data_IF_142385169452
#
_entry.id   IF_142385169452
#
_cell.length_a   1.000
_cell.length_b   1.000
_cell.length_c   1.000
_cell.angle_alpha   90.00
_cell.angle_beta   90.00
_cell.angle_gamma   90.00
#
_symmetry.space_group_name_H-M   'P 1'
#
loop_
_entity.id
_entity.type
_entity.pdbx_description
1 polymer ?
#
# COMPACT_ATOMS: atom_id res chain seq x y z
N UNK A 1 -25.63 3.71 -6.82
CA UNK A 1 -25.91 2.68 -7.48
C UNK A 1 -27.58 3.12 -7.09
N UNK A 2 -28.22 2.53 -8.05
CA UNK A 2 -29.91 2.93 -8.61
C UNK A 2 -30.33 1.63 -6.95
N UNK A 3 -31.42 2.04 -6.37
CA UNK A 3 -32.33 1.08 -5.18
C UNK A 3 -32.90 0.24 -5.79
N UNK A 4 -33.96 0.75 -6.79
CA UNK A 4 -34.68 -0.06 -7.24
C UNK A 4 -34.15 -1.56 -8.04
N UNK A 5 -32.69 -0.98 -8.42
CA UNK A 5 -32.00 -2.19 -9.00
C UNK A 5 -31.31 -2.78 -7.91
N UNK A 6 -30.63 -2.49 -6.93
CA UNK A 6 -30.07 -3.08 -6.03
C UNK A 6 -31.27 -4.50 -5.32
N UNK A 7 -32.65 -3.87 -5.28
CA UNK A 7 -33.50 -5.02 -4.78
C UNK A 7 -33.52 -5.78 -5.26
N UNK A 8 -34.00 -5.76 -6.86
CA UNK A 8 -33.96 -6.72 -7.84
C UNK A 8 -33.04 -7.48 -8.11
N UNK A 9 -31.44 -7.39 -7.62
CA UNK A 9 -30.54 -8.44 -7.64
C UNK A 9 -30.78 -9.01 -6.29
N UNK A 10 -30.79 -8.39 -5.34
CA UNK A 10 -30.54 -8.95 -4.35
C UNK A 10 -31.61 -10.29 -3.69
N UNK A 11 -32.77 -9.57 -3.98
CA UNK A 11 -33.58 -10.87 -4.53
C UNK A 11 -33.62 -12.14 -4.93
N UNK A 12 -33.15 -11.49 -6.50
CA UNK A 12 -32.82 -12.50 -7.67
C UNK A 12 -31.58 -13.74 -7.21
N UNK A 13 -30.92 -13.11 -6.20
CA UNK A 13 -29.91 -13.82 -5.75
C UNK A 13 -30.07 -14.16 -4.20
N UNK A 14 -31.34 -13.81 -3.50
CA UNK A 14 -31.52 -14.59 -2.19
C UNK A 14 -30.42 -13.49 -1.08
N UNK A 15 -30.06 -12.61 -1.35
CA UNK A 15 -29.35 -11.47 -0.33
C UNK A 15 -30.05 -10.84 0.49
N UNK A 16 -29.75 -10.53 1.68
CA UNK A 16 -30.14 -9.63 2.45
C UNK A 16 -30.02 -8.38 1.98
N UNK A 17 -31.21 -7.37 2.08
CA UNK A 17 -31.79 -6.33 1.73
C UNK A 17 -30.94 -5.24 2.16
N UNK A 18 -30.64 -4.38 1.12
CA UNK A 18 -29.27 -3.55 1.46
C UNK A 18 -27.91 -3.62 1.88
N UNK A 19 -27.45 -4.72 1.19
CA UNK A 19 -26.65 -5.46 0.80
C UNK A 19 -25.68 -5.16 0.14
N UNK A 20 -25.74 -5.41 -1.03
CA UNK A 20 -25.35 -4.25 -2.36
C UNK A 20 -25.27 -2.59 -2.15
N UNK A 21 -25.88 -2.22 -1.77
CA UNK A 21 -25.75 -0.35 -1.54
C UNK A 21 -25.05 -0.23 -0.50
N UNK A 22 -24.80 -1.05 1.04
CA UNK A 22 -23.72 -0.82 2.02
C UNK A 22 -22.47 -1.31 1.37
N UNK A 23 -22.19 -2.34 0.64
CA UNK A 23 -20.92 -2.05 -0.19
C UNK A 23 -20.58 -1.36 -1.36
N UNK A 24 -21.61 -0.71 -1.63
CA UNK A 24 -21.19 0.63 -2.47
C UNK A 24 -21.13 1.84 -1.83
N UNK A 25 -21.55 1.69 -0.58
CA UNK A 25 -21.31 2.68 0.60
C UNK A 25 -19.61 2.24 0.46
N UNK A 26 -19.05 1.41 1.49
CA UNK A 26 -17.57 0.91 1.40
C UNK A 26 -17.06 1.34 0.24
N UNK A 27 -17.22 0.86 -0.97
CA UNK A 27 -16.52 1.47 -1.85
C UNK A 27 -16.06 3.38 -2.12
N UNK A 28 -16.86 3.59 -1.99
CA UNK A 28 -16.89 5.29 -2.39
C UNK A 28 -16.37 5.46 -1.29
N UNK A 29 -16.72 5.52 -0.08
CA UNK A 29 -15.81 5.51 1.12
C UNK A 29 -14.20 5.43 0.79
N UNK A 30 -13.65 4.13 0.01
CA UNK A 30 -12.19 3.73 -0.20
C UNK A 30 -11.54 4.64 -1.23
N UNK A 31 -12.58 4.88 -2.66
CA UNK A 31 -12.64 5.89 -3.28
C UNK A 31 -12.41 7.20 -3.41
N UNK A 32 -13.11 7.69 -1.84
CA UNK A 32 -12.60 8.91 -1.30
C UNK A 32 -11.37 9.06 -0.95
N UNK A 33 -11.10 8.30 -0.14
CA UNK A 33 -9.91 8.12 0.39
C UNK A 33 -8.58 8.03 -0.40
N UNK A 34 -9.01 7.15 -1.26
CA UNK A 34 -7.55 7.31 -2.28
C UNK A 34 -7.30 8.68 -3.09
N UNK A 35 -8.56 9.10 -3.08
CA UNK A 35 -8.50 10.82 -3.79
C UNK A 35 -7.73 11.99 -3.04
N UNK A 36 -8.01 11.46 -1.47
CA UNK A 36 -7.62 12.36 -0.66
C UNK A 36 -6.03 11.75 -0.87
N UNK A 37 -5.73 10.94 -0.65
CA UNK A 37 -4.41 10.14 -0.62
C UNK A 37 -3.63 10.81 -1.70
N UNK A 38 -4.10 10.90 -2.59
CA UNK A 38 -3.42 10.99 -3.86
C UNK A 38 -2.36 11.94 -3.92
N UNK A 39 -2.44 13.13 -3.29
CA UNK A 39 -1.37 14.40 -2.58
C UNK A 39 -0.48 13.87 -2.04
N UNK A 40 0.23 12.64 -1.05
CA UNK A 40 0.85 12.50 -0.61
C UNK A 40 1.71 11.20 -1.29
N UNK A 41 2.53 11.29 -2.50
CA UNK A 41 3.39 10.84 -2.70
C UNK A 41 4.96 10.64 -2.80
N UNK A 42 5.93 9.87 -2.48
CA UNK A 42 7.13 10.33 -2.72
C UNK A 42 7.53 10.73 -4.10
N UNK A 43 8.92 11.17 -4.31
CA UNK A 43 9.26 11.71 -5.08
C UNK A 43 9.51 10.28 -6.45
N UNK A 44 8.75 9.64 -7.41
CA UNK A 44 8.67 9.22 -8.21
C UNK A 44 9.63 9.12 -9.33
N UNK A 45 10.31 10.18 -9.31
CA UNK A 45 12.26 10.32 -10.11
C UNK A 45 12.91 9.38 -9.55
N UNK A 46 13.01 9.50 -8.69
CA UNK A 46 14.07 8.52 -7.36
C UNK A 46 13.69 7.15 -7.15
N UNK A 47 12.46 6.78 -7.84
CA UNK A 47 12.39 5.13 -8.07
C UNK A 47 12.37 4.80 -9.45
N UNK A 48 13.47 3.64 -9.43
CA UNK A 48 13.07 3.07 -10.88
C UNK A 48 12.12 2.06 -10.97
N UNK A 49 11.58 2.26 -11.82
CA UNK A 49 10.29 1.95 -12.40
C UNK A 49 10.15 -0.25 -12.56
N UNK A 50 11.66 -0.13 -12.93
CA UNK A 50 12.17 -1.93 -12.66
C UNK A 50 11.86 -2.63 -11.50
N UNK A 51 11.78 -1.71 -10.29
CA UNK A 51 11.06 -2.51 -8.84
C UNK A 51 10.14 -2.40 -8.80
N UNK A 52 9.17 -2.04 -9.96
CA UNK A 52 7.60 -2.07 -9.73
C UNK A 52 7.45 -2.61 -11.01
N UNK A 53 8.05 -4.08 -11.81
CA UNK A 53 7.43 -4.49 -12.98
C UNK A 53 6.46 -4.60 -12.86
N UNK A 54 5.53 -5.21 -11.78
CA UNK A 54 4.55 -5.32 -11.82
C UNK A 54 3.02 -4.14 -12.21
N UNK A 55 3.59 -3.20 -11.55
CA UNK A 55 2.72 -2.09 -11.13
C UNK A 55 3.36 -0.77 -11.54
N UNK A 56 2.53 0.15 -12.54
CA UNK A 56 2.72 1.53 -13.13
C UNK A 56 3.12 2.73 -11.56
N UNK A 57 4.24 2.98 -11.39
CA UNK A 57 4.68 3.79 -10.23
C UNK A 57 3.39 4.60 -9.84
N UNK A 58 3.26 5.28 -11.23
CA UNK A 58 1.95 6.62 -10.91
C UNK A 58 1.00 6.28 -10.61
N UNK A 59 0.43 4.83 -10.57
CA UNK A 59 -1.01 4.35 -10.38
C UNK A 59 -0.44 3.53 -8.57
N UNK A 60 0.70 3.55 -7.97
CA UNK A 60 0.53 3.17 -6.77
C UNK A 60 -0.30 4.00 -5.83
N UNK A 61 -1.02 3.36 -5.32
CA UNK A 61 -1.10 3.82 -3.81
C UNK A 61 -0.41 4.23 -2.35
N UNK A 62 0.38 4.83 -2.53
CA UNK A 62 1.56 4.86 -1.30
C UNK A 62 0.88 4.67 0.23
N UNK A 63 0.12 5.05 -0.21
CA UNK A 63 -0.61 5.38 1.28
C UNK A 63 -1.11 4.01 1.86
N UNK A 64 -2.67 2.97 1.20
CA UNK A 64 -3.26 1.51 1.06
C UNK A 64 -2.33 1.28 1.18
N UNK A 65 -0.88 1.09 0.39
CA UNK A 65 -0.19 0.14 0.25
C UNK A 65 1.25 -0.10 1.03
N UNK A 66 1.31 1.04 1.41
CA UNK A 66 2.38 0.97 2.41
C UNK A 66 3.51 0.02 2.84
N UNK A 67 3.00 -0.49 3.43
CA UNK A 67 3.63 -2.36 4.25
C UNK A 67 4.38 -2.52 2.30
N UNK A 68 3.64 -2.82 1.45
CA UNK A 68 4.13 -3.55 0.34
C UNK A 68 5.26 -2.63 -0.40
N UNK A 69 5.25 -1.56 -0.33
CA UNK A 69 6.24 -0.74 -1.12
C UNK A 69 7.14 -0.76 -0.33
N UNK A 70 7.21 -0.46 0.68
CA UNK A 70 8.15 -0.39 2.05
C UNK A 70 9.18 -1.77 1.61
N UNK A 71 8.20 -2.81 1.84
CA UNK A 71 9.17 -4.42 1.77
C UNK A 71 10.21 -4.35 0.20
N UNK A 72 9.19 -4.03 -0.73
CA UNK A 72 9.89 -3.99 -1.54
C UNK A 72 11.01 -3.24 -1.87
N UNK A 73 11.11 -2.17 -1.59
CA UNK A 73 12.05 -0.56 -1.64
C UNK A 73 13.41 -1.52 -0.34
N UNK A 74 13.09 -1.85 0.36
CA UNK A 74 14.26 -2.29 1.68
C UNK A 74 14.17 -3.79 1.00
N UNK A 75 13.92 -4.38 0.21
CA UNK A 75 14.24 -5.90 -0.23
C UNK A 75 15.30 -5.60 -1.37
N UNK A 76 15.16 -4.54 -2.52
CA UNK A 76 15.89 -4.61 -3.93
C UNK A 76 16.05 -3.40 -4.15
N UNK A 77 15.91 -2.40 -3.68
CA UNK A 77 16.16 -1.05 -3.19
C UNK A 77 17.71 -0.25 -3.72
N UNK A 78 18.06 0.50 -4.24
CA UNK A 78 18.90 1.52 -4.05
C UNK A 78 19.12 2.46 -2.75
N UNK A 79 20.30 2.25 -2.27
CA UNK A 79 20.48 3.40 -1.19
C UNK A 79 19.24 4.76 -1.05
N UNK A 80 19.27 5.34 -2.89
CA UNK A 80 18.30 6.88 -2.79
C UNK A 80 16.87 6.07 -3.20
N UNK A 81 16.62 4.97 -3.02
CA UNK A 81 15.36 4.55 -3.18
C UNK A 81 15.04 4.25 -1.95
N UNK A 82 15.87 3.85 -0.90
CA UNK A 82 15.53 3.80 0.60
C UNK A 82 15.46 4.90 1.59
N UNK A 83 16.56 5.68 1.00
CA UNK A 83 16.58 7.18 1.57
C UNK A 83 15.00 7.73 1.55
N UNK A 84 14.56 7.59 0.37
CA UNK A 84 13.14 8.82 -0.11
C UNK A 84 11.70 7.81 0.04
N UNK A 85 11.82 6.55 0.48
CA UNK A 85 11.09 5.79 1.23
C UNK A 85 10.95 6.11 2.69
N UNK A 86 12.03 6.52 3.64
CA UNK A 86 12.40 6.65 4.88
C UNK A 86 11.81 8.49 4.90
N UNK A 87 12.37 9.01 4.66
CA UNK A 87 12.05 10.79 4.27
C UNK A 87 9.94 10.60 3.98
N UNK A 88 9.16 9.58 3.05
CA UNK A 88 8.28 10.08 2.72
C UNK A 88 7.30 9.02 3.97
N UNK A 89 7.85 7.61 4.73
CA UNK A 89 6.90 7.46 5.55
C UNK A 89 7.07 7.32 7.10
N UNK A 90 8.63 8.08 7.00
CA UNK A 90 9.18 8.08 8.24
C UNK A 90 9.11 6.79 9.03
N UNK A 91 10.60 6.90 10.31
CA UNK A 91 10.93 5.53 10.97
C UNK A 91 9.65 4.53 11.55
N UNK A 92 9.32 5.59 11.92
CA UNK A 92 8.11 4.86 12.77
C UNK A 92 7.43 4.03 12.22
N UNK A 93 6.46 4.61 11.13
CA UNK A 93 5.83 3.57 10.06
C UNK A 93 6.24 2.95 9.62
N UNK A 94 7.57 2.74 8.90
CA UNK A 94 8.63 1.42 8.44
C UNK A 94 8.67 0.43 9.66
N UNK A 95 9.22 0.71 10.61
CA UNK A 95 9.22 -0.46 11.96
C UNK A 95 7.86 -1.29 12.06
N UNK A 96 7.01 -0.50 12.68
CA UNK A 96 5.53 -1.23 12.56
C UNK A 96 4.99 -1.61 11.00
N UNK A 97 5.63 -1.68 9.77
CA UNK A 97 5.00 -2.28 8.46
C UNK A 97 5.94 -3.34 8.55
N UNK A 98 7.08 -3.34 8.62
CA UNK A 98 8.13 -4.68 8.30
C UNK A 98 8.47 -5.51 9.26
N UNK A 99 7.74 -5.16 10.83
CA UNK A 99 7.49 -6.12 11.83
C UNK A 99 6.73 -7.65 11.52
N UNK A 100 6.32 -7.59 10.29
CA UNK A 100 5.36 -8.52 10.06
C UNK A 100 5.95 -9.39 8.67
N UNK A 101 7.32 -8.74 8.44
CA UNK A 101 7.79 -9.25 7.09
C UNK A 101 9.00 -10.27 7.08
N UNK A 102 8.75 -10.96 8.43
CA UNK A 102 10.08 -11.99 8.16
C UNK A 102 10.14 -13.38 7.34
N UNK A 103 9.40 -13.61 7.21
CA UNK A 103 9.46 -14.76 6.32
C UNK A 103 9.56 -14.14 4.89
N UNK A 104 10.37 -13.53 4.13
CA UNK A 104 10.56 -13.68 2.81
C UNK A 104 11.87 -13.63 2.88
N UNK A 105 12.23 -14.44 1.90
CA UNK A 105 13.60 -15.13 0.87
C UNK A 105 14.52 -14.32 0.83
N UNK A 106 13.90 -12.59 1.14
CA UNK A 106 14.84 -11.33 1.24
C UNK A 106 14.95 -11.08 2.36
N UNK A 107 14.74 -11.70 3.76
CA UNK A 107 14.49 -11.53 4.71
C UNK A 107 16.05 -10.44 5.23
N UNK A 108 17.03 -11.37 4.94
CA UNK A 108 18.68 -10.99 5.12
C UNK A 108 18.66 -9.60 4.37
N UNK A 109 18.25 -9.21 3.73
CA UNK A 109 18.80 -7.96 2.63
C UNK A 109 18.11 -7.06 3.91
N UNK A 110 16.51 -7.22 4.28
CA UNK A 110 15.89 -6.49 4.61
C UNK A 110 15.87 -5.92 6.16
N UNK A 111 16.67 -7.12 6.79
CA UNK A 111 17.49 -6.76 8.14
C UNK A 111 19.16 -5.97 7.96
N UNK A 112 19.26 -6.17 7.19
CA UNK A 112 20.80 -5.29 6.74
C UNK A 112 20.66 -4.29 6.31
N UNK A 113 19.20 -3.26 5.41
CA UNK A 113 18.88 -2.21 5.55
C UNK A 113 18.54 -1.45 6.59
N UNK A 114 18.01 -2.76 7.41
CA UNK A 114 16.99 -1.53 8.27
C UNK A 114 18.33 -1.47 9.47
N UNK A 115 19.37 -2.00 9.59
CA UNK A 115 20.59 -1.68 10.56
C UNK A 115 21.25 -0.72 9.74
N UNK A 116 21.91 -0.34 8.74
CA UNK A 116 22.44 0.36 7.89
C UNK A 116 21.69 1.80 8.09
N UNK A 117 20.31 1.32 8.09
CA UNK A 117 19.60 2.43 7.32
C UNK A 117 18.72 3.72 8.71
N UNK A 118 18.09 3.10 9.41
CA UNK A 118 17.38 2.87 10.79
C UNK A 118 18.10 2.99 12.18
N UNK A 119 19.34 2.53 11.89
CA UNK A 119 20.04 1.94 13.62
C UNK A 119 19.02 1.13 14.15
N UNK A 120 18.54 0.03 13.40
CA UNK A 120 17.30 -0.61 14.36
C UNK A 120 18.70 -1.94 14.65
N UNK A 121 18.76 -2.02 15.85
CA UNK A 121 19.15 -3.09 16.45
C UNK A 121 17.84 -3.78 17.42
N UNK A 122 18.10 -4.84 17.22
CA UNK A 122 16.82 -6.33 17.63
C UNK A 122 17.11 -6.70 18.91
#
# INVERSE_FOLDING_TARGET
MNIPLSLRIENALGLEEGLLMTLQVHYDIVKEKHRLSQSKRPDISKIRPNLFWDTTLEKVDFTAHKRYVINRVFERGTEEEIQEIIRFYGRKTILSSIANAIDSPFADNVKQNLKMYLNYEE
#
